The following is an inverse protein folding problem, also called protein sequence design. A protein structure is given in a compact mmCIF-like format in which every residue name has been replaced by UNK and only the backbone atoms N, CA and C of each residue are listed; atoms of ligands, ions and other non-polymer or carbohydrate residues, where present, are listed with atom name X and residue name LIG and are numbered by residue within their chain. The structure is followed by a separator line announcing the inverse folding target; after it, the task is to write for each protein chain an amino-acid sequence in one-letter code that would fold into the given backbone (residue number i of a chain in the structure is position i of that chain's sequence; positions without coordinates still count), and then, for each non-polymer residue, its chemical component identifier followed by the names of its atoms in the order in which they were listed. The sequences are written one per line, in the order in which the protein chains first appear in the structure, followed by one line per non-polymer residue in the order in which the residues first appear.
data_IF_050979835975
#
_entry.id   IF_050979835975
#
_cell.length_a   1.000
_cell.length_b   1.000
_cell.length_c   1.000
_cell.angle_alpha   90.00
_cell.angle_beta   90.00
_cell.angle_gamma   90.00
#
_symmetry.space_group_name_H-M   'P 1'
#
loop_
_entity.id
_entity.type
_entity.pdbx_description
1 polymer ?
#
# COMPACT_ATOMS: atom_id res chain seq x y z
N UNK A 1 -26.57 -17.56 3.20
CA UNK A 1 -27.08 -16.44 4.34
C UNK A 1 -26.25 -15.25 4.14
N UNK A 2 -26.97 -14.32 4.07
CA UNK A 2 -25.88 -13.07 4.16
C UNK A 2 -25.72 -12.74 6.00
N UNK A 3 -24.49 -12.93 6.48
CA UNK A 3 -24.57 -12.62 7.40
C UNK A 3 -24.54 -10.49 8.31
N UNK A 4 -25.23 -10.21 8.86
CA UNK A 4 -25.75 -9.13 9.27
C UNK A 4 -23.98 -8.46 10.45
N UNK A 5 -23.96 -7.79 10.56
CA UNK A 5 -22.78 -6.84 10.96
C UNK A 5 -23.12 -5.67 11.63
N UNK A 6 -23.58 -5.20 12.33
CA UNK A 6 -24.21 -4.78 13.58
C UNK A 6 -26.08 -4.32 12.77
N UNK A 7 -26.65 -4.79 12.41
CA UNK A 7 -27.72 -4.63 11.77
C UNK A 7 -27.74 -4.22 10.49
N UNK A 8 -26.21 -4.20 9.24
CA UNK A 8 -26.38 -3.89 8.24
C UNK A 8 -25.89 -5.08 7.39
N UNK A 9 -26.32 -5.40 6.53
CA UNK A 9 -25.94 -6.53 5.55
C UNK A 9 -24.60 -6.25 5.21
N UNK A 10 -24.35 -6.88 5.62
CA UNK A 10 -22.29 -6.94 4.97
C UNK A 10 -22.22 -7.58 3.32
N UNK A 11 -22.01 -6.90 2.93
CA UNK A 11 -21.40 -7.66 1.41
C UNK A 11 -20.18 -7.91 1.12
N UNK A 12 -20.22 -9.52 0.89
CA UNK A 12 -19.65 -10.47 0.71
C UNK A 12 -18.52 -9.71 0.17
N UNK A 13 -17.44 -10.84 0.68
CA UNK A 13 -15.39 -9.79 0.13
C UNK A 13 -15.52 -10.77 -0.94
N UNK A 14 -15.32 -9.84 -2.30
CA UNK A 14 -15.07 -10.20 -3.83
C UNK A 14 -13.11 -10.73 -3.39
N UNK A 15 -12.78 -11.09 -2.32
CA UNK A 15 -11.72 -11.29 -2.03
C UNK A 15 -11.71 -12.85 -1.92
N UNK A 16 -10.40 -13.79 -2.12
CA UNK A 16 -10.11 -15.28 -2.38
C UNK A 16 -10.21 -15.78 -0.75
N UNK A 17 -11.42 -16.00 -0.58
CA UNK A 17 -11.16 -16.99 1.03
C UNK A 17 -9.75 -17.65 1.41
N UNK A 18 -9.01 -17.11 2.40
CA UNK A 18 -7.74 -18.01 2.45
C UNK A 18 -6.65 -17.79 1.71
N UNK A 19 -6.51 -16.74 0.61
CA UNK A 19 -5.75 -16.14 -0.06
C UNK A 19 -4.77 -15.15 0.61
N UNK A 20 -3.59 -15.11 0.43
CA UNK A 20 -2.79 -14.61 1.11
C UNK A 20 -1.89 -13.10 0.22
N UNK A 21 -2.88 -11.58 0.62
CA UNK A 21 -2.79 -10.99 -1.18
C UNK A 21 -1.49 -10.20 -0.17
N UNK A 22 -0.27 -10.57 0.80
CA UNK A 22 0.81 -10.04 1.02
C UNK A 22 1.50 -10.83 -0.10
N UNK A 23 1.65 -12.30 -0.84
CA UNK A 23 2.22 -12.95 -1.76
C UNK A 23 2.46 -12.47 -2.90
N UNK A 24 4.08 -12.75 -3.36
CA UNK A 24 4.20 -11.86 -4.74
C UNK A 24 3.01 -12.89 -5.81
N UNK A 25 2.71 -11.81 -6.62
CA UNK A 25 1.55 -12.10 -7.76
C UNK A 25 1.54 -11.28 -8.52
N UNK A 26 0.69 -11.21 -9.46
CA UNK A 26 -0.07 -10.33 -10.54
C UNK A 26 -1.49 -10.11 -9.86
N UNK A 27 -1.75 -8.62 -9.60
CA UNK A 27 -3.03 -8.39 -9.56
C UNK A 27 -3.79 -7.04 -10.14
N UNK A 28 -4.95 -7.55 -10.70
CA UNK A 28 -6.06 -6.41 -11.40
C UNK A 28 -6.45 -5.99 -10.55
N UNK A 29 -6.77 -4.54 -10.56
CA UNK A 29 -7.52 -3.95 -9.28
C UNK A 29 -8.60 -2.47 -10.03
N UNK A 30 -9.46 -2.23 -9.44
CA UNK A 30 -10.49 -1.35 -9.52
C UNK A 30 -10.70 -0.51 -8.81
N UNK A 31 -10.52 0.96 -8.62
CA UNK A 31 -10.96 1.86 -7.60
C UNK A 31 -11.87 2.60 -8.40
N UNK A 32 -12.92 2.99 -7.39
CA UNK A 32 -13.94 3.38 -7.82
C UNK A 32 -13.92 4.81 -6.50
N UNK A 33 -14.67 5.84 -7.62
CA UNK A 33 -15.05 7.34 -6.42
C UNK A 33 -16.37 6.99 -5.67
N UNK A 34 -16.59 7.46 -4.47
CA UNK A 34 -17.89 7.15 -3.66
C UNK A 34 -19.38 7.56 -5.22
N UNK A 35 -20.34 6.95 -5.01
CA UNK A 35 -21.17 7.27 -5.64
C UNK A 35 -20.94 7.24 -7.34
N UNK A 36 -19.85 6.82 -7.85
CA UNK A 36 -19.42 6.61 -9.06
C UNK A 36 -19.50 8.17 -9.72
N UNK A 37 -19.31 8.91 -8.77
CA UNK A 37 -18.74 10.83 -9.30
C UNK A 37 -18.22 10.65 -10.31
N UNK A 38 -18.08 11.34 -11.22
CA UNK A 38 -16.94 12.02 -12.39
C UNK A 38 -15.80 12.75 -12.07
N UNK A 39 -15.47 12.42 -10.99
CA UNK A 39 -13.85 13.31 -10.46
C UNK A 39 -12.91 13.66 -11.49
N UNK A 40 -12.65 12.68 -11.98
CA UNK A 40 -10.95 12.58 -12.71
C UNK A 40 -11.16 12.94 -14.36
N UNK A 41 -12.62 13.26 -14.61
CA UNK A 41 -12.78 14.02 -16.25
C UNK A 41 -13.85 13.09 -16.75
N UNK A 42 -13.79 13.33 -18.22
CA UNK A 42 -14.59 12.80 -19.29
C UNK A 42 -14.15 12.35 -20.67
N UNK A 43 -14.82 11.29 -20.82
CA UNK A 43 -14.67 10.83 -22.49
C UNK A 43 -14.99 11.98 -23.43
N UNK A 44 -14.34 12.14 -24.29
CA UNK A 44 -14.27 13.01 -25.94
C UNK A 44 -13.95 12.44 -26.64
N UNK A 45 -14.97 12.26 -27.71
CA UNK A 45 -14.29 11.45 -28.97
C UNK A 45 -13.32 10.22 -28.72
N UNK A 46 -14.18 9.53 -27.60
CA UNK A 46 -13.60 8.10 -27.13
C UNK A 46 -12.32 8.01 -26.34
N UNK A 47 -11.85 9.42 -25.76
CA UNK A 47 -10.69 9.62 -25.64
C UNK A 47 -10.50 10.12 -24.19
N UNK A 48 -10.17 9.92 -23.09
CA UNK A 48 -9.97 10.35 -21.90
C UNK A 48 -9.35 11.68 -22.14
N UNK A 49 -10.44 12.62 -21.64
CA UNK A 49 -9.83 13.89 -21.13
C UNK A 49 -9.72 14.03 -19.65
N UNK A 50 -8.63 14.05 -18.75
CA UNK A 50 -8.40 13.94 -17.45
C UNK A 50 -8.41 15.96 -16.75
N UNK A 51 -8.99 15.54 -15.89
CA UNK A 51 -9.27 16.38 -15.13
C UNK A 51 -8.30 17.05 -13.97
N UNK A 52 -7.89 18.18 -13.47
CA UNK A 52 -7.11 17.95 -12.53
C UNK A 52 -6.44 17.16 -11.51
N UNK A 53 -7.87 16.92 -10.75
CA UNK A 53 -8.30 15.43 -9.98
C UNK A 53 -7.60 14.22 -10.65
N UNK A 54 -8.31 14.21 -12.37
CA UNK A 54 -7.44 13.19 -12.77
C UNK A 54 -5.69 13.08 -13.44
N UNK A 55 -5.60 13.94 -13.49
CA UNK A 55 -3.53 14.31 -13.39
C UNK A 55 -3.54 13.98 -12.33
N UNK A 56 -3.90 13.98 -11.02
CA UNK A 56 -2.91 14.12 -9.90
C UNK A 56 -3.33 12.25 -9.81
N UNK A 57 -4.18 11.76 -9.70
CA UNK A 57 -4.61 10.44 -9.71
C UNK A 57 -3.46 9.83 -10.74
N UNK A 58 -3.28 10.05 -11.90
CA UNK A 58 -2.68 9.77 -12.70
C UNK A 58 -0.95 9.78 -12.53
N UNK A 59 -0.61 10.94 -11.98
CA UNK A 59 0.40 11.43 -11.30
C UNK A 59 1.39 10.12 -10.01
N UNK A 60 -0.04 10.08 -9.16
CA UNK A 60 0.57 9.36 -7.68
C UNK A 60 0.55 7.80 -8.35
N UNK A 61 -0.21 7.31 -9.11
CA UNK A 61 -0.11 5.70 -9.77
C UNK A 61 1.54 5.48 -9.84
N UNK A 62 2.54 6.20 -10.38
CA UNK A 62 3.73 6.09 -10.77
C UNK A 62 4.36 6.41 -9.69
N UNK A 63 3.76 7.00 -8.76
CA UNK A 63 4.92 7.08 -6.93
C UNK A 63 4.84 5.90 -6.56
N UNK A 64 3.61 4.80 -6.72
CA UNK A 64 3.41 3.65 -6.14
C UNK A 64 4.96 2.94 -5.80
N UNK A 65 6.33 2.63 -6.75
CA UNK A 65 7.04 1.63 -6.72
C UNK A 65 8.10 2.75 -5.86
N UNK A 66 8.28 3.91 -5.83
CA UNK A 66 8.99 4.39 -4.80
C UNK A 66 8.81 4.14 -2.88
N UNK A 67 7.38 3.98 -3.06
CA UNK A 67 7.26 3.93 -1.63
C UNK A 67 7.18 2.31 -1.34
N UNK A 68 7.58 1.71 -2.42
CA UNK A 68 6.81 0.23 -1.67
C UNK A 68 7.59 -0.21 -3.46
N UNK A 69 9.18 -0.67 -3.10
CA UNK A 69 10.16 -0.89 -4.37
C UNK A 69 10.19 -2.83 -4.54
N UNK A 70 8.97 -3.28 -4.04
CA UNK A 70 9.30 -4.98 -4.50
C UNK A 70 7.68 -4.88 -5.92
N UNK A 71 7.20 -3.51 -5.50
CA UNK A 71 6.11 -3.40 -7.02
C UNK A 71 6.49 -2.78 -8.10
N UNK A 72 6.02 -3.27 -9.15
CA UNK A 72 6.19 -2.93 -10.13
C UNK A 72 4.72 -2.74 -10.80
N UNK A 73 4.69 -1.68 -11.88
CA UNK A 73 3.47 -1.39 -12.76
C UNK A 73 3.43 -2.04 -13.88
N UNK A 74 2.04 -2.17 -14.28
CA UNK A 74 1.98 -2.59 -15.73
C UNK A 74 1.05 -1.81 -16.07
N UNK A 75 0.03 -2.29 -17.08
CA UNK A 75 -0.79 -1.27 -17.92
C UNK A 75 -1.75 -0.89 -16.37
N UNK A 76 -2.22 0.71 -17.13
CA UNK A 76 -2.77 1.02 -15.82
C UNK A 76 -4.07 2.39 -17.27
N UNK A 77 -5.17 2.80 -16.82
CA UNK A 77 -6.13 4.31 -16.88
C UNK A 77 -6.96 4.40 -16.05
N UNK A 78 -7.04 5.75 -15.82
CA UNK A 78 -8.23 6.31 -15.04
C UNK A 78 -9.34 6.76 -15.73
N UNK A 79 -10.38 6.69 -15.19
CA UNK A 79 -11.70 6.51 -16.31
C UNK A 79 -12.14 8.16 -15.77
N UNK A 80 -13.34 8.34 -15.98
CA UNK A 80 -13.88 9.17 -15.09
C UNK A 80 -14.74 8.94 -13.57
N UNK A 81 -14.60 8.37 -13.38
CA UNK A 81 -15.51 8.06 -12.12
C UNK A 81 -14.86 7.01 -11.43
N UNK A 82 -13.07 5.80 -12.16
CA UNK A 82 -12.53 4.85 -11.31
C UNK A 82 -11.03 4.69 -12.18
N UNK A 83 -10.31 3.98 -11.61
CA UNK A 83 -9.13 3.50 -12.24
C UNK A 83 -8.91 2.09 -12.31
N UNK A 84 -8.64 1.90 -13.18
CA UNK A 84 -7.80 0.24 -13.17
C UNK A 84 -6.48 0.11 -13.32
N UNK A 85 -5.52 -0.61 -13.23
CA UNK A 85 -4.54 -0.90 -13.15
C UNK A 85 -3.85 -2.39 -12.76
N UNK A 86 -2.57 -2.83 -13.06
CA UNK A 86 -2.31 -4.34 -12.95
C UNK A 86 -1.14 -3.25 -11.92
N UNK A 87 -0.89 -4.19 -11.17
CA UNK A 87 0.11 -4.50 -9.79
C UNK A 87 0.93 -5.61 -10.03
N UNK A 88 2.06 -5.54 -10.11
CA UNK A 88 3.02 -6.64 -9.73
C UNK A 88 3.50 -6.95 -8.75
N UNK A 89 3.54 -7.46 -7.53
CA UNK A 89 4.30 -7.51 -6.32
C UNK A 89 5.40 -8.84 -6.47
N UNK A 90 6.57 -8.45 -6.66
CA UNK A 90 7.69 -9.57 -6.72
C UNK A 90 7.89 -10.05 -5.53
N UNK A 91 8.51 -11.04 -5.22
CA UNK A 91 8.72 -11.87 -3.76
C UNK A 91 9.67 -10.89 -3.35
N UNK A 92 9.61 -10.81 -1.84
CA UNK A 92 10.79 -10.15 -1.13
C UNK A 92 12.26 -11.15 -1.49
N UNK A 93 13.25 -10.14 -1.55
CA UNK A 93 14.29 -10.99 -1.90
C UNK A 93 14.88 -10.71 -0.25
N UNK A 94 14.67 -12.11 0.47
CA UNK A 94 15.73 -11.90 1.67
C UNK A 94 17.16 -12.05 1.02
N UNK A 95 17.74 -10.59 0.86
CA UNK A 95 19.23 -10.39 1.39
C UNK A 95 19.65 -10.86 2.70
N UNK A 96 19.95 -12.34 2.90
CA UNK A 96 20.41 -12.65 3.77
C UNK A 96 21.93 -11.82 4.38
N UNK A 97 21.38 -11.11 5.29
CA UNK A 97 22.57 -10.59 6.64
C UNK A 97 23.51 -11.46 6.63
N UNK A 98 24.72 -11.61 6.11
CA UNK A 98 26.22 -12.65 6.09
C UNK A 98 26.30 -11.72 7.85
N UNK A 99 25.70 -12.42 8.70
CA UNK A 99 26.46 -11.83 9.84
C UNK A 99 27.72 -12.41 9.68
N UNK A 100 28.82 -11.17 9.69
CA UNK A 100 30.46 -11.31 9.60
C UNK A 100 30.54 -11.66 11.24
N UNK A 101 30.39 -13.25 11.16
CA UNK A 101 30.82 -13.50 12.39
C UNK A 101 32.23 -12.64 12.76
N UNK A 102 32.46 -11.87 13.99
CA UNK A 102 33.32 -10.93 15.03
C UNK A 102 33.84 -12.17 15.58
N UNK A 103 35.16 -12.72 14.88
CA UNK A 103 36.78 -13.36 15.51
C UNK A 103 36.32 -12.87 16.88
N UNK A 104 36.20 -13.09 18.08
CA UNK A 104 36.45 -12.72 19.17
C UNK A 104 37.93 -12.99 19.83
N UNK A 105 39.17 -12.24 19.07
CA UNK A 105 40.50 -12.45 20.07
C UNK A 105 40.23 -12.36 21.51
N UNK A 106 41.00 -13.43 21.78
CA UNK A 106 41.32 -14.09 22.92
C UNK A 106 42.58 -13.61 23.42
N UNK A 107 42.80 -12.10 23.70
CA UNK A 107 44.16 -11.80 24.78
C UNK A 107 43.32 -11.81 26.39
N UNK A 108 44.28 -12.91 27.02
CA UNK A 108 43.89 -12.58 28.51
C UNK A 108 45.28 -11.40 28.95
N UNK A 109 45.25 -10.53 29.76
CA UNK A 109 46.30 -10.30 31.02
C UNK A 109 45.54 -9.31 31.87
N UNK A 110 45.72 -9.64 32.75
CA UNK A 110 46.14 -9.28 34.05
C UNK A 110 46.23 -7.56 34.68
N UNK A 111 45.72 -7.43 35.73
CA UNK A 111 45.65 -6.82 37.16
C UNK A 111 45.91 -5.02 37.14
N UNK A 112 45.34 -4.36 37.79
CA UNK A 112 45.21 -3.68 39.12
C UNK A 112 44.15 -3.05 39.62
N UNK A 113 44.11 -2.88 41.08
CA UNK A 113 42.93 -2.14 41.52
C UNK A 113 43.60 -0.92 41.53
N UNK A 114 42.60 0.56 41.95
CA UNK A 114 42.43 1.17 43.23
C UNK A 114 41.54 2.02 42.82
N UNK A 115 40.80 1.79 44.53
CA UNK A 115 40.08 2.80 44.47
C UNK A 115 39.89 4.66 44.12
N UNK A 116 38.29 5.02 44.11
CA UNK A 116 38.56 6.49 45.09
C UNK A 116 36.89 7.04 44.46
N UNK A 117 36.33 7.17 45.92
CA UNK A 117 35.13 7.22 46.32
C UNK A 117 34.46 8.28 45.08
N UNK A 118 33.05 8.76 45.28
CA UNK A 118 32.25 9.61 45.30
C UNK A 118 31.96 10.32 44.29
N UNK A 119 30.73 10.54 43.64
CA UNK A 119 29.85 11.43 43.66
C UNK A 119 28.75 11.57 43.19
N UNK A 120 27.58 11.74 43.80
CA UNK A 120 26.29 11.11 42.97
C UNK A 120 25.75 12.12 42.40
N UNK A 121 25.54 12.17 40.80
CA UNK A 121 24.66 12.88 39.96
C UNK A 121 23.62 12.40 39.56
N UNK A 122 22.44 12.27 40.43
CA UNK A 122 20.84 11.84 39.86
C UNK A 122 21.07 12.47 38.50
N UNK A 123 21.03 11.43 37.50
CA UNK A 123 20.73 11.17 36.03
C UNK A 123 19.14 11.60 35.90
N UNK A 124 18.40 12.72 35.33
CA UNK A 124 16.92 12.15 35.44
C UNK A 124 16.81 11.71 33.93
N UNK A 125 16.64 10.51 34.43
CA UNK A 125 16.09 9.59 33.19
C UNK A 125 14.59 10.49 32.26
N UNK A 126 15.15 10.97 31.56
CA UNK A 126 13.86 11.95 30.34
C UNK A 126 13.60 10.36 29.43
N UNK A 127 12.21 9.79 30.07
CA UNK A 127 11.14 8.99 29.80
C UNK A 127 11.12 9.23 28.69
N UNK A 128 11.80 8.87 27.39
CA UNK A 128 11.26 9.54 26.08
C UNK A 128 9.85 8.37 25.97
N UNK A 129 8.72 8.91 26.21
CA UNK A 129 7.69 8.37 25.32
C UNK A 129 7.79 7.75 24.33
N UNK A 130 7.87 6.80 23.95
CA UNK A 130 7.43 5.60 22.67
C UNK A 130 6.04 5.75 22.49
N UNK A 131 5.23 6.06 21.68
CA UNK A 131 3.52 6.03 21.27
C UNK A 131 3.46 4.48 21.67
N UNK A 132 2.97 3.98 22.86
CA UNK A 132 2.32 2.85 22.90
C UNK A 132 1.75 1.87 21.69
N UNK A 133 2.02 1.51 20.75
CA UNK A 133 1.41 0.93 19.84
C UNK A 133 0.06 0.40 20.14
N UNK A 134 -0.83 0.70 19.95
CA UNK A 134 -1.81 0.04 20.37
C UNK A 134 -2.24 -1.12 19.31
N UNK A 135 -2.21 -2.00 20.21
CA UNK A 135 -2.19 -3.41 19.45
C UNK A 135 -3.20 -3.81 18.22
N UNK A 136 -4.87 -3.61 19.05
CA UNK A 136 -5.73 -4.11 18.35
C UNK A 136 -5.59 -3.33 16.61
N UNK A 137 -5.02 -1.89 17.02
CA UNK A 137 -5.04 -1.34 15.64
C UNK A 137 -4.13 -1.58 14.53
N UNK A 138 -2.37 -2.34 15.27
CA UNK A 138 -1.71 -3.37 14.59
C UNK A 138 -2.26 -4.78 13.90
N UNK A 139 -3.20 -5.23 14.53
CA UNK A 139 -3.92 -6.37 14.14
C UNK A 139 -5.08 -6.47 13.35
N UNK A 140 -5.29 -4.84 12.99
CA UNK A 140 -6.64 -5.11 12.03
C UNK A 140 -5.92 -4.22 10.84
N UNK A 141 -4.46 -3.45 10.67
CA UNK A 141 -4.18 -2.83 10.06
C UNK A 141 -3.64 -3.54 8.48
N UNK A 142 -3.31 -3.64 7.53
CA UNK A 142 -3.22 -4.34 6.48
C UNK A 142 -1.72 -4.23 6.73
N UNK A 143 -1.10 -5.82 6.21
CA UNK A 143 0.44 -6.05 6.78
C UNK A 143 1.02 -5.12 5.58
N UNK A 144 2.63 -4.73 6.29
CA UNK A 144 3.08 -4.27 5.06
C UNK A 144 3.44 -4.61 3.75
N UNK A 145 4.01 -4.21 2.36
CA UNK A 145 3.86 -4.24 1.19
C UNK A 145 2.60 -5.56 0.69
N UNK A 146 1.85 -5.63 1.29
CA UNK A 146 0.44 -6.09 0.96
C UNK A 146 -0.15 -5.38 -0.03
N UNK A 147 -1.02 -5.38 -0.92
CA UNK A 147 -2.12 -5.24 -2.37
C UNK A 147 -2.93 -3.87 -1.62
N UNK A 148 -3.40 -4.40 -0.32
CA UNK A 148 -4.35 -3.79 0.71
C UNK A 148 -3.44 -2.07 1.09
N UNK A 149 -2.19 -2.57 1.90
CA UNK A 149 -1.71 -1.11 2.24
C UNK A 149 -0.81 -0.55 0.66
N UNK A 150 -0.57 -1.17 -0.26
CA UNK A 150 -0.04 -0.24 -1.44
C UNK A 150 -1.64 0.17 -2.08
N UNK A 151 -2.28 0.01 -2.31
CA UNK A 151 -4.06 0.36 -2.50
C UNK A 151 -4.53 2.04 -1.34
N UNK A 152 -4.07 1.33 -0.23
CA UNK A 152 -4.56 2.04 0.67
C UNK A 152 -3.70 3.62 0.75
N UNK A 153 -2.59 3.33 0.73
CA UNK A 153 -1.34 4.67 0.44
C UNK A 153 -1.58 5.33 -0.69
N UNK A 154 -1.79 4.83 -1.76
CA UNK A 154 -1.93 5.86 -2.84
C UNK A 154 -3.52 6.39 -2.99
N UNK A 155 -4.84 5.91 -2.47
CA UNK A 155 -6.03 6.29 -2.21
C UNK A 155 -5.81 7.45 -1.30
N UNK A 156 -4.52 7.37 -0.23
CA UNK A 156 -4.31 8.27 0.59
C UNK A 156 -3.50 9.32 0.23
N UNK A 157 -2.16 9.04 -0.76
CA UNK A 157 -2.02 10.26 -1.51
C UNK A 157 -2.72 11.10 -2.06
N UNK A 158 -3.24 10.52 -3.12
CA UNK A 158 -4.49 11.35 -4.08
C UNK A 158 -6.19 12.21 -3.32
N UNK A 159 -6.06 11.45 -1.88
CA UNK A 159 -7.14 12.23 -1.19
C UNK A 159 -6.20 13.46 -0.80
N UNK A 160 -5.05 13.31 -0.37
CA UNK A 160 -4.07 14.68 0.39
C UNK A 160 -4.16 15.53 -0.70
N UNK A 161 -3.68 14.99 -1.99
CA UNK A 161 -3.52 16.46 -2.74
C UNK A 161 -4.69 16.88 -3.13
N UNK A 162 -5.74 16.27 -3.29
CA UNK A 162 -7.24 16.57 -3.69
C UNK A 162 -8.16 17.86 -2.68
N UNK A 163 -7.70 17.74 -1.50
CA UNK A 163 -8.12 17.92 -0.21
C UNK A 163 -8.51 19.06 -0.27
N UNK A 164 -7.81 20.89 -0.75
CA UNK A 164 -8.00 21.62 -1.01
C UNK A 164 -8.69 22.23 -2.19
N UNK A 165 -8.30 21.27 -3.60
CA UNK A 165 -9.22 21.23 -4.93
C UNK A 165 -10.72 20.65 -4.61
N UNK A 166 -10.91 19.58 -4.34
CA UNK A 166 -12.00 19.29 -4.04
C UNK A 166 -12.74 18.39 -2.70
N UNK A 167 -12.86 19.47 -1.76
CA UNK A 167 -13.24 19.01 -0.57
C UNK A 167 -14.32 17.81 -0.55
N UNK A 168 -15.32 17.56 -1.44
CA UNK A 168 -16.23 16.44 -1.67
C UNK A 168 -15.79 15.13 -2.01
N UNK A 169 -13.96 15.11 -2.64
CA UNK A 169 -13.21 14.20 -2.93
C UNK A 169 -13.68 12.90 -1.63
N UNK A 170 -14.19 11.97 -1.91
CA UNK A 170 -13.94 10.55 -1.36
C UNK A 170 -13.89 9.39 -2.61
N UNK A 171 -13.30 8.27 -1.86
CA UNK A 171 -13.16 6.84 -2.55
C UNK A 171 -14.53 6.01 -2.12
N UNK A 172 -14.96 5.31 -2.77
CA UNK A 172 -15.54 3.96 -2.65
C UNK A 172 -15.00 3.02 -1.17
N UNK A 173 -15.57 2.54 -0.27
CA UNK A 173 -14.64 1.91 0.83
C UNK A 173 -14.40 0.57 -0.22
N UNK A 174 -13.27 -0.14 0.13
CA UNK A 174 -12.25 -1.13 -0.68
C UNK A 174 -12.32 -1.09 -2.01
N UNK A 175 -11.85 -1.91 -2.58
CA UNK A 175 -11.27 -1.70 -4.17
C UNK A 175 -12.09 -3.39 -4.59
N UNK A 176 -11.87 -3.66 -5.67
CA UNK A 176 -11.98 -5.01 -6.61
C UNK A 176 -10.58 -4.99 -7.16
N UNK A 177 -10.34 -6.65 -7.45
CA UNK A 177 -9.21 -7.19 -6.94
C UNK A 177 -9.11 -8.91 -7.90
N UNK A 178 -8.32 -8.92 -9.03
CA UNK A 178 -8.20 -10.32 -9.45
C UNK A 178 -6.92 -10.74 -9.49
N UNK A 179 -6.52 -11.86 -8.98
CA UNK A 179 -5.18 -12.18 -9.11
C UNK A 179 -4.96 -12.92 -10.58
N UNK A 180 -4.36 -12.45 -11.26
CA UNK A 180 -3.61 -13.07 -12.54
C UNK A 180 -2.72 -14.01 -12.93
N UNK A 181 -2.98 -15.62 -12.85
CA UNK A 181 -2.80 -16.17 -13.44
C UNK A 181 -1.91 -16.85 -14.23
N UNK A 182 -1.93 -16.11 -15.49
CA UNK A 182 -1.79 -16.93 -16.77
C UNK A 182 -1.66 -15.86 -17.37
N UNK A 183 -0.25 -16.02 -18.80
CA UNK A 183 -0.05 -14.86 -19.20
C UNK A 183 -0.99 -14.37 -20.60
N UNK A 184 -2.05 -15.63 -20.92
CA UNK A 184 -3.37 -15.07 -22.07
C UNK A 184 -4.17 -14.53 -20.61
N UNK A 185 -4.43 -14.78 -19.68
CA UNK A 185 -5.47 -13.83 -18.76
C UNK A 185 -4.80 -12.42 -18.97
N UNK A 186 -3.61 -12.14 -18.39
CA UNK A 186 -2.82 -10.93 -18.51
C UNK A 186 -2.83 -9.81 -19.81
N UNK A 187 -2.81 -10.66 -21.03
CA UNK A 187 -2.99 -9.84 -21.73
C UNK A 187 -4.46 -9.46 -22.58
N UNK A 188 -4.95 -10.60 -22.04
CA UNK A 188 -6.46 -10.10 -22.27
C UNK A 188 -6.86 -8.87 -20.88
N UNK A 189 -6.41 -8.84 -20.10
CA UNK A 189 -6.66 -7.53 -19.16
C UNK A 189 -5.86 -6.74 -19.65
N UNK A 190 -4.99 -6.37 -19.72
CA UNK A 190 -4.14 -5.59 -20.68
C UNK A 190 -4.51 -4.69 -21.92
N UNK A 191 -5.45 -5.36 -23.17
CA UNK A 191 -6.02 -5.23 -23.97
C UNK A 191 -7.29 -4.62 -23.54
N UNK A 192 -8.37 -5.26 -22.24
CA UNK A 192 -8.99 -4.55 -21.70
C UNK A 192 -8.86 -3.26 -21.22
N UNK A 193 -7.95 -2.89 -20.50
CA UNK A 193 -7.50 -1.57 -19.50
C UNK A 193 -6.87 -0.30 -20.97
N UNK A 194 -6.29 -1.08 -21.67
CA UNK A 194 -5.73 -0.18 -23.05
C UNK A 194 -7.31 0.34 -23.97
N UNK A 195 -8.16 -0.46 -24.32
CA UNK A 195 -9.78 -0.16 -24.71
C UNK A 195 -10.87 0.55 -23.67
N UNK A 196 -10.34 0.61 -22.60
CA UNK A 196 -11.50 1.27 -21.95
C UNK A 196 -12.18 2.32 -22.27
N UNK A 197 -11.19 3.51 -22.40
CA UNK A 197 -12.11 4.55 -22.80
C UNK A 197 -12.49 4.89 -24.41
N UNK A 198 -12.85 3.48 -24.80
CA UNK A 198 -12.55 3.33 -26.55
C UNK A 198 -14.82 2.97 -26.13
N UNK A 199 -15.32 2.52 -24.93
CA UNK A 199 -16.28 2.17 -24.99
C UNK A 199 -17.28 3.06 -24.69
#
# INVERSE_FOLDING_TARGET
MCSLFRNRFRNESSRLPGYGYSKSGVYFITICTIKHECYFGKIIDRQMVLSEPGKIAFQKWFEIPYHFPIVILDEFVVMPNHIHGIIIIKPAIVVGTLHATSLQQTNATSLQQTNAMSLQQTNVTSQQNQPVKNEFMSFISPKSGSLSSIVRSYKSAVTKNLHTMEPGFSWQPRFYDHIIRSDRELNRIRRYIINNPLK
#
